data_IF_708007054281
#
_entry.id   IF_708007054281
#
_cell.length_a   1.000
_cell.length_b   1.000
_cell.length_c   1.000
_cell.angle_alpha   90.00
_cell.angle_beta   90.00
_cell.angle_gamma   90.00
#
_symmetry.space_group_name_H-M   'P 1'
#
loop_
_entity.id
_entity.type
_entity.pdbx_description
1 polymer ?
#
# COMPACT_ATOMS: atom_id res chain seq x y z
N UNK A 1 10.12 11.55 -8.13
CA UNK A 1 9.92 9.87 -8.74
C UNK A 1 8.43 9.71 -8.19
N UNK A 2 7.56 9.42 -8.97
CA UNK A 2 5.97 8.75 -8.80
C UNK A 2 6.21 7.61 -8.88
N UNK A 3 5.80 6.42 -8.30
CA UNK A 3 5.43 4.91 -8.94
C UNK A 3 3.99 4.53 -8.45
N UNK A 4 3.38 3.69 -9.57
CA UNK A 4 2.22 3.55 -9.26
C UNK A 4 2.44 1.72 -9.59
N UNK A 5 1.42 1.09 -8.51
CA UNK A 5 2.08 -0.27 -8.45
C UNK A 5 0.75 -1.12 -9.01
N UNK A 6 0.60 -1.53 -9.69
CA UNK A 6 -0.60 -3.12 -10.41
C UNK A 6 -1.14 -4.58 -9.55
N UNK A 7 -1.94 -4.36 -9.30
CA UNK A 7 -2.35 -6.01 -8.50
C UNK A 7 -3.05 -6.47 -9.41
N UNK A 8 -2.58 -7.40 -10.36
CA UNK A 8 -3.03 -8.41 -11.09
C UNK A 8 -3.17 -9.77 -10.20
N UNK A 9 -4.18 -10.31 -9.60
CA UNK A 9 -4.64 -11.06 -9.19
C UNK A 9 -4.80 -12.12 -9.82
N UNK A 10 -4.64 -12.41 -11.46
CA UNK A 10 -4.64 -13.43 -11.98
C UNK A 10 -3.19 -14.45 -12.77
N UNK A 11 -1.74 -13.58 -12.55
CA UNK A 11 -0.71 -13.69 -13.12
C UNK A 11 0.05 -13.15 -11.89
N UNK A 12 0.77 -14.62 -11.11
CA UNK A 12 1.57 -14.30 -10.38
C UNK A 12 3.33 -13.70 -10.74
N UNK A 13 3.30 -13.61 -11.36
CA UNK A 13 5.00 -13.91 -12.16
C UNK A 13 5.58 -12.51 -11.89
N UNK A 14 5.09 -11.07 -12.53
CA UNK A 14 5.88 -10.28 -12.28
C UNK A 14 4.91 -8.92 -11.80
N UNK A 15 5.29 -8.02 -10.48
CA UNK A 15 4.50 -6.65 -10.45
C UNK A 15 4.68 -5.75 -11.37
N UNK A 16 3.30 -5.79 -11.98
CA UNK A 16 3.31 -4.22 -13.34
C UNK A 16 3.03 -2.70 -12.80
N UNK A 17 3.70 -1.97 -13.56
CA UNK A 17 3.25 -0.57 -12.92
C UNK A 17 4.17 0.52 -13.56
N UNK A 18 3.92 1.97 -13.21
CA UNK A 18 4.62 2.50 -13.87
C UNK A 18 5.53 3.52 -12.92
N UNK A 19 6.86 4.11 -13.80
CA UNK A 19 7.44 4.69 -12.43
C UNK A 19 7.99 6.63 -13.20
N UNK A 20 7.55 7.39 -12.68
CA UNK A 20 8.00 9.06 -13.67
C UNK A 20 8.72 9.80 -12.82
N UNK A 21 9.55 10.33 -13.29
CA UNK A 21 10.50 11.45 -12.97
C UNK A 21 10.02 12.49 -12.79
N UNK A 22 8.69 12.95 -12.10
CA UNK A 22 8.58 14.32 -11.68
C UNK A 22 9.48 15.41 -11.83
N UNK A 23 10.68 15.54 -11.05
CA UNK A 23 11.40 16.58 -12.03
C UNK A 23 11.74 16.98 -12.79
N UNK A 24 11.78 15.83 -14.32
CA UNK A 24 12.36 16.19 -15.35
C UNK A 24 11.01 15.46 -16.40
N UNK A 25 10.13 14.66 -16.40
CA UNK A 25 8.97 14.55 -16.82
C UNK A 25 7.77 15.07 -15.88
N UNK A 26 7.12 16.25 -15.70
CA UNK A 26 6.41 16.70 -14.77
C UNK A 26 4.79 16.44 -14.84
N UNK A 27 4.60 16.09 -16.74
CA UNK A 27 3.41 15.38 -16.85
C UNK A 27 3.03 14.08 -17.65
N UNK A 28 4.24 13.52 -17.08
CA UNK A 28 4.17 11.86 -16.79
C UNK A 28 3.89 11.39 -18.33
N UNK A 29 4.77 12.15 -19.42
CA UNK A 29 5.20 11.32 -20.47
C UNK A 29 5.57 10.36 -21.04
N UNK A 30 7.03 9.77 -19.89
CA UNK A 30 7.77 8.97 -19.99
C UNK A 30 8.01 7.68 -18.81
N UNK A 31 7.39 6.73 -19.13
CA UNK A 31 7.19 5.28 -18.12
C UNK A 31 8.54 4.62 -17.64
N UNK A 32 8.90 4.50 -16.79
CA UNK A 32 10.62 3.98 -16.82
C UNK A 32 10.80 2.64 -16.06
N UNK A 33 9.17 2.24 -15.73
CA UNK A 33 9.40 1.54 -15.19
C UNK A 33 9.99 -0.34 -15.49
N UNK A 34 10.32 -0.24 -17.07
CA UNK A 34 10.82 -1.25 -17.78
C UNK A 34 12.07 -1.24 -17.99
N UNK A 35 12.35 0.13 -17.53
CA UNK A 35 13.80 0.97 -17.76
C UNK A 35 14.73 0.53 -16.81
N UNK A 36 15.85 -0.66 -17.01
CA UNK A 36 16.79 -1.42 -16.18
C UNK A 36 17.89 -0.16 -15.26
N UNK A 37 18.21 1.06 -15.55
CA UNK A 37 18.92 1.90 -15.63
C UNK A 37 18.17 2.66 -14.05
N UNK A 38 16.83 2.30 -14.26
CA UNK A 38 15.97 2.91 -12.77
C UNK A 38 15.37 1.75 -11.54
N UNK A 39 16.18 0.43 -11.60
CA UNK A 39 16.24 -0.64 -11.24
C UNK A 39 16.05 -0.03 -9.50
N UNK A 40 17.24 0.51 -9.18
CA UNK A 40 17.43 1.28 -7.77
C UNK A 40 15.85 2.18 -6.98
N UNK A 41 16.22 2.77 -8.33
CA UNK A 41 15.10 3.77 -7.57
C UNK A 41 13.45 3.20 -7.50
N UNK A 42 13.19 2.20 -8.33
CA UNK A 42 12.10 1.29 -7.97
C UNK A 42 12.00 0.42 -6.95
N UNK A 43 12.92 0.21 -6.64
CA UNK A 43 13.67 -0.78 -5.15
C UNK A 43 13.58 0.01 -3.94
N UNK A 44 13.73 1.04 -4.19
CA UNK A 44 13.92 2.07 -2.95
C UNK A 44 12.35 2.41 -2.83
N UNK A 45 11.73 3.32 -3.91
CA UNK A 45 10.35 3.90 -3.69
C UNK A 45 9.51 2.70 -3.07
N UNK A 46 9.53 1.39 -3.72
CA UNK A 46 8.77 0.05 -3.38
C UNK A 46 9.04 -0.29 -1.48
N UNK A 47 10.26 -0.22 -1.31
CA UNK A 47 10.41 -0.64 0.13
C UNK A 47 10.21 0.92 0.62
N UNK A 48 10.07 2.12 0.41
CA UNK A 48 9.22 3.21 1.72
C UNK A 48 7.64 2.66 1.38
N UNK A 49 7.38 2.36 0.36
CA UNK A 49 5.88 2.07 0.20
C UNK A 49 5.17 0.99 1.37
N UNK A 50 6.29 0.21 1.26
CA UNK A 50 5.88 -1.22 2.16
C UNK A 50 6.31 -0.81 3.41
N UNK A 51 7.50 0.02 3.94
CA UNK A 51 7.41 0.62 5.06
C UNK A 51 6.49 1.33 5.65
N UNK A 52 5.54 2.18 4.87
CA UNK A 52 4.86 3.04 5.07
C UNK A 52 3.68 2.14 5.49
N UNK A 53 3.24 1.33 4.80
CA UNK A 53 2.20 0.40 4.53
C UNK A 53 2.05 -0.66 6.06
N UNK A 54 3.38 -0.93 6.67
CA UNK A 54 3.68 -1.75 8.00
C UNK A 54 3.22 -0.80 8.95
N UNK A 55 4.04 0.89 8.86
CA UNK A 55 3.61 1.75 10.01
C UNK A 55 2.04 1.74 9.67
N UNK A 56 1.18 2.10 8.78
CA UNK A 56 -0.01 2.60 8.93
C UNK A 56 -0.91 1.75 9.52
N UNK A 57 -0.62 0.37 9.35
CA UNK A 57 -1.13 -1.05 9.77
C UNK A 57 -0.93 -1.50 11.48
N UNK A 58 0.56 -0.67 12.17
CA UNK A 58 0.28 -0.46 13.76
C UNK A 58 -0.46 0.52 13.88
N UNK A 59 -0.16 1.84 13.04
CA UNK A 59 -1.29 2.87 13.65
C UNK A 59 -2.65 2.39 13.49
N UNK A 60 -2.64 2.18 13.11
CA UNK A 60 -4.63 1.63 12.40
C UNK A 60 -5.02 0.76 13.20
N UNK A 61 -4.21 0.06 14.61
CA UNK A 61 -4.68 -0.76 15.02
C UNK A 61 -5.17 -2.16 14.28
N UNK A 62 -5.61 -3.50 15.46
CA UNK A 62 -5.78 -4.53 14.49
C UNK A 62 -7.31 -4.15 13.84
N UNK A 63 -7.86 -4.25 12.77
CA UNK A 63 -8.90 -3.67 12.23
C UNK A 63 -9.79 -4.65 13.51
N UNK A 64 -10.66 -4.19 14.33
CA UNK A 64 -11.42 -4.40 14.96
C UNK A 64 -11.00 -4.39 16.44
N UNK A 65 -10.15 -3.91 17.04
CA UNK A 65 -9.62 -4.61 18.50
C UNK A 65 -9.84 -3.67 19.67
N UNK A 66 -10.30 -2.28 19.16
CA UNK A 66 -10.71 -1.55 20.41
C UNK A 66 -12.30 -1.17 20.16
N UNK A 67 -13.22 -2.03 19.54
CA UNK A 67 -14.51 -2.32 19.01
C UNK A 67 -15.05 -3.37 20.10
N UNK A 68 -14.30 -3.84 21.13
CA UNK A 68 -15.05 -5.05 22.15
C UNK A 68 -16.07 -3.62 23.46
N UNK A 69 -17.22 -3.91 23.27
CA UNK A 69 -17.89 -2.82 24.08
C UNK A 69 -17.16 -3.75 25.55
N UNK A 70 -17.11 -2.60 26.10
CA UNK A 70 -16.47 -2.99 27.74
C UNK A 70 -18.51 -3.54 28.12
N UNK A 71 -18.02 -3.78 29.43
CA UNK A 71 -19.26 -4.64 30.30
C UNK A 71 -20.37 -3.55 29.97
N UNK A 72 -20.51 -2.45 30.22
CA UNK A 72 -21.62 -2.17 30.36
C UNK A 72 -22.26 -1.18 28.58
N UNK A 73 -20.99 -1.65 27.91
CA UNK A 73 -21.79 -1.47 26.25
C UNK A 73 -22.03 -2.84 25.49
N UNK A 74 -21.98 -3.80 26.41
CA UNK A 74 -22.82 -5.18 26.29
C UNK A 74 -24.28 -5.02 26.49
N UNK A 75 -25.35 -5.63 24.84
CA UNK A 75 -26.91 -5.64 25.68
C UNK A 75 -26.58 -7.30 25.43
N UNK A 76 -27.05 -7.25 26.82
CA UNK A 76 -27.72 -8.80 27.44
C UNK A 76 -29.25 -9.36 26.91
N UNK A 77 -29.02 -9.74 26.01
CA UNK A 77 -30.68 -10.30 25.43
C UNK A 77 -30.94 -11.63 26.11
N UNK A 78 -31.55 -11.69 26.99
CA UNK A 78 -31.86 -12.49 27.76
C UNK A 78 -33.39 -13.08 27.21
N UNK A 79 -33.15 -14.52 25.93
CA UNK A 79 -34.42 -14.90 25.65
C UNK A 79 -35.03 -15.30 26.58
N UNK A 80 -36.38 -15.12 26.86
CA UNK A 80 -37.64 -15.66 27.84
C UNK A 80 -37.97 -17.17 27.86
#
# INVERSE_FOLDING_TARGET
YKMNIYHNLKESIQPQGELFDMQNDKDEFHNLWKNPSYFEVKNRLMKNLIEWLFQQEIRSGTRGGDSFPNSLQRLDNKLK
#
